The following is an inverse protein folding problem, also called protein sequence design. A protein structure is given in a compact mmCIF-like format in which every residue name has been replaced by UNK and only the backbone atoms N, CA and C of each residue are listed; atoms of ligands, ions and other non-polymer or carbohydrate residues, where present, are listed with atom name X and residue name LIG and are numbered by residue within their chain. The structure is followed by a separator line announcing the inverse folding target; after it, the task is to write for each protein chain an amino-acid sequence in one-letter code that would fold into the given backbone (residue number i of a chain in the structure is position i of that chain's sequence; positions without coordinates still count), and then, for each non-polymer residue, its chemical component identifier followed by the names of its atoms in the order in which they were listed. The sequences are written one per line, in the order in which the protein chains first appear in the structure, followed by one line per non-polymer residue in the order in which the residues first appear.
data_IF_039009616625
#
_entry.id   IF_039009616625
#
_cell.length_a   1.000
_cell.length_b   1.000
_cell.length_c   1.000
_cell.angle_alpha   90.00
_cell.angle_beta   90.00
_cell.angle_gamma   90.00
#
_symmetry.space_group_name_H-M   'P 1'
#
loop_
_entity.id
_entity.type
_entity.pdbx_description
1 polymer ?
#
# COMPACT_ATOMS: atom_id res chain seq x y z
N UNK A 1 -3.64 -5.84 15.91
CA UNK A 1 -4.87 -5.48 14.85
C UNK A 1 -4.22 -5.92 13.53
N UNK A 2 -5.43 -6.54 12.69
CA UNK A 2 -5.03 -6.85 11.71
C UNK A 2 -5.73 -6.57 10.21
N UNK A 3 -5.41 -6.21 9.49
CA UNK A 3 -6.27 -4.83 8.88
C UNK A 3 -5.84 -5.35 7.09
N UNK A 4 -4.54 -5.97 7.01
CA UNK A 4 -4.65 -6.45 5.72
C UNK A 4 -3.40 -7.19 5.58
N UNK A 5 -3.02 -7.81 4.55
CA UNK A 5 -1.86 -9.00 4.25
C UNK A 5 -0.19 -8.68 4.82
N UNK A 6 0.23 -7.23 5.23
CA UNK A 6 1.02 -6.91 6.04
C UNK A 6 1.30 -8.03 7.03
N UNK A 7 0.21 -8.00 7.96
CA UNK A 7 0.09 -8.89 9.18
C UNK A 7 0.65 -10.24 9.25
N UNK A 8 0.71 -11.36 8.08
CA UNK A 8 0.99 -11.75 7.28
C UNK A 8 2.31 -12.95 7.64
N UNK A 9 3.16 -11.46 6.84
CA UNK A 9 4.57 -11.21 7.12
C UNK A 9 4.81 -10.50 8.37
N UNK A 10 4.31 -10.31 9.19
CA UNK A 10 4.56 -9.58 10.33
C UNK A 10 4.52 -10.96 11.53
N UNK A 11 3.60 -12.10 11.35
CA UNK A 11 3.79 -13.29 11.88
C UNK A 11 4.97 -14.75 11.57
N UNK A 12 5.50 -14.14 10.71
CA UNK A 12 7.05 -14.58 10.13
C UNK A 12 8.10 -14.06 10.65
N UNK A 13 7.86 -12.43 11.10
CA UNK A 13 9.32 -11.56 11.54
C UNK A 13 9.31 -10.93 10.33
N UNK A 14 9.12 -11.25 9.37
CA UNK A 14 9.41 -10.40 7.89
C UNK A 14 8.88 -8.80 8.08
N UNK A 15 9.49 -7.51 7.41
CA UNK A 15 9.52 -6.54 7.29
C UNK A 15 8.22 -6.31 6.64
N UNK A 16 7.27 -5.72 6.69
CA UNK A 16 6.05 -5.66 6.15
C UNK A 16 5.71 -4.39 6.39
N UNK A 17 5.04 -3.26 5.14
CA UNK A 17 4.32 -1.93 5.56
C UNK A 17 3.41 -1.82 4.58
N UNK A 18 2.38 -1.61 5.19
CA UNK A 18 0.97 -1.06 4.35
C UNK A 18 1.19 0.14 4.39
N UNK A 19 0.49 0.87 3.43
CA UNK A 19 0.09 1.80 2.82
C UNK A 19 -1.16 2.38 2.57
N UNK A 20 -2.10 2.94 3.57
CA UNK A 20 -3.16 3.16 3.03
C UNK A 20 -3.94 4.16 3.65
N UNK A 21 -5.21 5.11 2.95
CA UNK A 21 -5.67 5.76 3.65
C UNK A 21 -7.17 5.72 4.59
N UNK A 22 -6.70 4.56 5.32
CA UNK A 22 -7.43 4.09 6.34
C UNK A 22 -8.75 3.71 6.11
N UNK A 23 -9.17 3.54 4.40
CA UNK A 23 -10.40 2.41 4.57
C UNK A 23 -11.58 3.00 4.75
N UNK A 24 -11.89 2.30 5.62
CA UNK A 24 -13.12 2.18 6.25
C UNK A 24 -13.20 3.70 7.51
N UNK A 25 -12.64 4.30 7.52
CA UNK A 25 -12.26 5.58 8.45
C UNK A 25 -12.26 6.95 7.73
N UNK A 26 -12.15 7.03 6.09
CA UNK A 26 -12.44 7.83 6.00
C UNK A 26 -12.54 7.58 4.09
N UNK A 27 -13.37 6.19 3.92
CA UNK A 27 -13.95 5.97 2.75
C UNK A 27 -15.23 5.50 2.67
N UNK A 28 -16.31 6.30 2.69
CA UNK A 28 -17.89 5.78 2.75
C UNK A 28 -18.44 4.71 1.85
N UNK A 29 -17.15 4.77 0.80
CA UNK A 29 -18.04 3.39 -0.05
C UNK A 29 -16.93 1.96 0.10
N UNK A 30 -16.10 2.02 1.09
CA UNK A 30 -15.74 1.01 1.14
C UNK A 30 -16.65 -0.43 1.55
N UNK A 31 -16.19 -1.27 0.85
CA UNK A 31 -17.26 -2.61 0.73
C UNK A 31 -18.75 -2.71 0.16
N UNK A 32 -18.35 -1.71 -0.59
CA UNK A 32 -20.32 -0.58 -1.12
C UNK A 32 -20.19 -1.10 -2.84
N UNK A 33 -21.17 -1.13 -3.63
CA UNK A 33 -21.64 -0.78 -5.30
C UNK A 33 -20.71 0.31 -5.39
N UNK A 34 -20.99 1.29 -4.20
CA UNK A 34 -20.48 2.34 -4.87
C UNK A 34 -18.82 2.77 -4.52
N UNK A 35 -18.11 2.08 -4.51
CA UNK A 35 -16.69 1.87 -4.93
C UNK A 35 -16.71 1.76 -6.30
N UNK A 36 -16.29 3.24 -6.90
CA UNK A 36 -16.05 2.78 -8.14
C UNK A 36 -14.92 3.99 -8.34
N UNK A 37 -14.15 3.81 -9.71
CA UNK A 37 -13.37 4.63 -10.41
C UNK A 37 -13.01 5.78 -10.17
N UNK A 38 -14.50 6.38 -10.01
CA UNK A 38 -14.39 8.04 -10.58
C UNK A 38 -14.61 8.88 -8.94
N UNK A 39 -14.41 7.48 -8.12
CA UNK A 39 -14.11 8.37 -6.99
C UNK A 39 -12.69 8.25 -6.12
N UNK A 40 -11.63 7.81 -7.08
CA UNK A 40 -10.35 8.07 -7.30
C UNK A 40 -9.66 9.42 -6.92
N UNK A 41 -8.73 9.62 -6.09
CA UNK A 41 -7.71 10.82 -6.21
C UNK A 41 -6.96 9.94 -7.16
N UNK A 42 -6.71 9.93 -8.16
CA UNK A 42 -5.51 10.12 -9.15
C UNK A 42 -4.32 10.45 -8.89
N UNK A 43 -4.14 12.08 -8.46
CA UNK A 43 -3.11 13.01 -7.96
C UNK A 43 -2.53 12.03 -6.99
N UNK A 44 -3.17 11.98 -6.05
CA UNK A 44 -2.63 10.95 -4.41
C UNK A 44 -2.15 9.87 -5.00
N UNK A 45 -2.94 9.12 -5.75
CA UNK A 45 -2.45 7.70 -6.13
C UNK A 45 -1.16 7.74 -7.10
N UNK A 46 -1.02 8.30 -7.91
CA UNK A 46 0.31 8.63 -8.52
C UNK A 46 1.31 9.60 -7.46
N UNK A 47 1.41 10.00 -6.91
CA UNK A 47 1.90 10.58 -5.42
C UNK A 47 2.85 9.47 -4.88
N UNK A 48 1.58 7.83 -4.60
CA UNK A 48 1.94 7.24 -3.87
C UNK A 48 2.83 5.88 -4.52
N UNK A 49 2.07 6.08 -6.21
CA UNK A 49 3.03 4.97 -7.22
C UNK A 49 4.44 5.73 -7.48
N UNK A 50 5.29 6.73 -7.27
CA UNK A 50 6.31 7.45 -7.48
C UNK A 50 7.09 6.90 -6.06
N UNK A 51 6.64 7.47 -5.15
CA UNK A 51 6.98 6.95 -3.15
C UNK A 51 7.38 5.28 -4.20
N UNK A 52 6.55 4.27 -4.11
CA UNK A 52 6.78 2.47 -4.28
C UNK A 52 8.09 2.59 -5.55
N UNK A 53 7.70 3.59 -7.12
CA UNK A 53 9.09 2.98 -7.83
C UNK A 53 10.39 3.06 -6.68
N UNK A 54 10.73 4.48 -6.66
CA UNK A 54 12.16 4.27 -5.67
C UNK A 54 12.17 3.69 -4.56
N UNK A 55 11.04 2.97 -4.05
CA UNK A 55 11.52 2.36 -2.78
C UNK A 55 12.16 0.87 -3.48
N UNK A 56 10.83 0.63 -4.32
CA UNK A 56 11.46 -0.84 -4.97
C UNK A 56 13.19 -0.43 -5.72
N UNK A 57 13.53 0.41 -6.56
CA UNK A 57 14.77 0.73 -7.10
C UNK A 57 15.66 0.58 -6.20
N UNK A 58 15.74 1.47 -4.88
CA UNK A 58 16.16 1.55 -3.70
C UNK A 58 16.77 0.44 -3.27
N UNK A 59 15.65 -0.73 -2.90
CA UNK A 59 16.28 -2.22 -2.75
C UNK A 59 16.69 -3.31 -3.43
N UNK A 60 16.48 -3.22 -4.64
CA UNK A 60 16.85 -3.49 -5.94
C UNK A 60 18.16 -3.39 -6.31
N UNK A 61 18.62 -1.83 -5.93
CA UNK A 61 19.70 -1.22 -6.46
C UNK A 61 20.78 -1.94 -5.34
N UNK A 62 20.78 -1.71 -4.37
CA UNK A 62 21.19 -2.59 -3.31
C UNK A 62 21.56 -4.01 -2.81
N UNK A 63 20.96 -4.53 -3.85
CA UNK A 63 21.10 -6.21 -4.08
C UNK A 63 22.51 -6.57 -4.85
N UNK A 64 23.40 -5.85 -3.99
CA UNK A 64 24.96 -6.32 -4.19
C UNK A 64 25.29 -7.79 -3.45
N UNK A 65 25.44 -8.91 -4.08
CA UNK A 65 26.24 -10.08 -3.87
C UNK A 65 25.98 -10.56 -2.75
N UNK A 66 24.74 -11.47 -2.83
CA UNK A 66 25.34 -13.47 -1.70
C UNK A 66 26.21 -13.91 -3.13
#
# INVERSE_FOLDING_TARGET
MRFSDQDSFWRFGYPALMITDTANYRYPHYHDKQDTPEKLNYEKLAEVLQGLIRVVEELTSHSSKV
#
